data_IF_550259483413
#
_entry.id   IF_550259483413
#
_cell.length_a   1.000
_cell.length_b   1.000
_cell.length_c   1.000
_cell.angle_alpha   90.00
_cell.angle_beta   90.00
_cell.angle_gamma   90.00
#
_symmetry.space_group_name_H-M   'P 1'
#
loop_
_entity.id
_entity.type
_entity.pdbx_description
1 polymer ?
#
# COMPACT_ATOMS: atom_id res chain seq x y z
N UNK A 1 -12.20 -10.02 27.84
CA UNK A 1 -12.02 -10.26 26.48
C UNK A 1 -11.19 -8.64 25.91
N UNK A 2 -9.93 -8.34 25.95
CA UNK A 2 -9.41 -7.52 24.83
C UNK A 2 -10.16 -7.64 23.53
N UNK A 3 -10.93 -6.54 23.60
CA UNK A 3 -11.21 -5.67 22.08
C UNK A 3 -10.40 -5.63 20.95
N UNK A 4 -9.95 -6.70 19.65
CA UNK A 4 -9.03 -5.70 19.21
C UNK A 4 -9.80 -4.90 18.27
N UNK A 5 -8.71 -3.83 17.83
CA UNK A 5 -9.61 -2.76 16.83
C UNK A 5 -9.31 -3.48 15.44
N UNK A 6 -10.52 -2.77 14.85
CA UNK A 6 -11.00 -3.58 13.63
C UNK A 6 -9.76 -2.63 12.54
N UNK A 7 -8.92 -2.25 12.73
CA UNK A 7 -7.74 -2.31 12.04
C UNK A 7 -6.28 -3.18 11.95
N UNK A 8 -6.77 -3.96 13.11
CA UNK A 8 -5.72 -5.09 13.74
C UNK A 8 -5.91 -6.54 12.92
N UNK A 9 -7.65 -6.27 13.10
CA UNK A 9 -7.68 -7.47 12.29
C UNK A 9 -7.71 -7.83 10.91
N UNK A 10 -8.40 -6.29 10.19
CA UNK A 10 -8.06 -6.39 8.74
C UNK A 10 -6.23 -6.54 8.63
N UNK A 11 -5.60 -5.82 9.12
CA UNK A 11 -4.24 -6.55 9.25
C UNK A 11 -3.76 -7.88 8.79
N UNK A 12 -4.40 -8.54 10.33
CA UNK A 12 -3.91 -9.95 10.44
C UNK A 12 -4.80 -11.11 9.13
N UNK A 13 -5.70 -10.54 8.86
CA UNK A 13 -6.39 -11.28 7.25
C UNK A 13 -5.62 -11.16 6.35
N UNK A 14 -5.06 -9.80 5.88
CA UNK A 14 -4.41 -9.41 4.81
C UNK A 14 -2.94 -10.39 4.66
N UNK A 15 -2.19 -10.30 5.95
CA UNK A 15 -1.44 -11.17 6.25
C UNK A 15 -1.55 -12.78 6.34
N UNK A 16 -2.50 -13.56 6.25
CA UNK A 16 -2.97 -14.38 6.35
C UNK A 16 -3.52 -15.13 4.68
N UNK A 17 -3.92 -13.80 4.12
CA UNK A 17 -4.23 -14.63 2.95
C UNK A 17 -3.10 -13.91 2.00
N UNK A 18 -1.95 -13.63 2.11
CA UNK A 18 -0.44 -13.28 1.41
C UNK A 18 -1.18 -11.97 0.44
N UNK A 19 -1.96 -11.18 0.58
CA UNK A 19 -2.27 -9.84 -0.07
C UNK A 19 -1.38 -8.85 0.67
N UNK A 20 -1.13 -8.45 1.98
CA UNK A 20 -0.38 -8.00 2.37
C UNK A 20 1.10 -7.72 1.51
N UNK A 21 2.05 -8.40 1.15
CA UNK A 21 3.33 -9.04 0.51
C UNK A 21 2.65 -8.82 -0.92
N UNK A 22 1.40 -8.71 -1.73
CA UNK A 22 1.33 -8.50 -2.85
C UNK A 22 0.87 -7.05 -3.14
N UNK A 23 0.39 -6.05 -2.10
CA UNK A 23 0.73 -4.82 -1.68
C UNK A 23 1.79 -4.40 -1.47
N UNK A 24 2.97 -4.55 -0.69
CA UNK A 24 4.02 -4.45 -0.64
C UNK A 24 4.80 -4.18 -1.89
N UNK A 25 4.77 -5.57 -2.66
CA UNK A 25 5.52 -5.64 -3.76
C UNK A 25 4.71 -4.70 -4.90
N UNK A 26 3.89 -4.47 -4.80
CA UNK A 26 3.23 -3.13 -5.77
C UNK A 26 3.60 -1.89 -5.67
N UNK A 27 3.92 -1.45 -3.82
CA UNK A 27 4.97 0.38 -3.59
C UNK A 27 5.61 -0.29 -3.58
N UNK A 28 6.57 -1.68 -3.96
CA UNK A 28 8.11 -1.24 -4.16
C UNK A 28 7.93 -0.96 -5.52
N UNK A 29 7.43 -1.72 -6.58
CA UNK A 29 7.58 -1.60 -7.69
C UNK A 29 7.23 0.22 -8.58
N UNK A 30 6.15 0.64 -7.09
CA UNK A 30 6.08 2.18 -7.96
C UNK A 30 6.95 3.21 -7.44
N UNK A 31 7.99 3.03 -6.34
CA UNK A 31 8.48 3.58 -5.87
C UNK A 31 9.75 3.21 -6.57
N UNK A 32 10.31 2.58 -7.46
CA UNK A 32 11.37 2.33 -8.89
C UNK A 32 10.79 2.77 -9.69
N UNK A 33 9.72 2.86 -10.36
CA UNK A 33 9.02 3.04 -11.54
C UNK A 33 9.31 4.90 -11.35
N UNK A 34 8.54 5.36 -10.15
CA UNK A 34 8.69 6.92 -10.27
C UNK A 34 9.56 7.75 -9.99
N UNK A 35 10.75 6.70 -10.16
CA UNK A 35 12.57 7.53 -9.34
C UNK A 35 12.65 7.84 -8.08
N UNK A 36 11.81 7.16 -7.26
CA UNK A 36 11.58 7.57 -5.34
C UNK A 36 13.38 7.13 -4.80
N UNK A 37 13.36 5.57 -5.64
CA UNK A 37 14.68 4.79 -4.98
C UNK A 37 15.91 5.73 -5.76
N UNK A 38 15.71 6.18 -6.68
CA UNK A 38 17.07 7.06 -7.66
C UNK A 38 17.27 8.23 -6.39
N UNK A 39 16.22 8.50 -6.27
CA UNK A 39 16.65 9.88 -5.52
C UNK A 39 17.19 9.24 -4.04
N UNK A 40 16.23 8.60 -3.38
CA UNK A 40 16.72 7.96 -1.93
C UNK A 40 18.62 7.68 -2.10
N UNK A 41 18.89 7.08 -3.22
CA UNK A 41 20.28 6.96 -3.11
C UNK A 41 21.26 8.09 -3.39
N UNK A 42 20.78 9.17 -4.16
CA UNK A 42 21.02 10.56 -4.14
C UNK A 42 21.39 11.24 -2.37
N UNK A 43 20.25 11.18 -2.05
CA UNK A 43 20.15 11.53 -0.85
C UNK A 43 20.98 11.01 0.02
N UNK A 44 20.80 9.89 0.20
CA UNK A 44 22.44 8.91 1.26
C UNK A 44 23.51 9.47 0.86
N UNK A 45 23.71 9.68 -0.61
CA UNK A 45 25.36 9.52 -0.69
C UNK A 45 25.89 11.20 -0.31
N UNK A 46 24.60 12.44 -0.55
CA UNK A 46 24.57 13.74 -0.10
C UNK A 46 25.15 13.79 1.59
N UNK A 47 24.35 12.92 2.42
CA UNK A 47 24.15 12.68 3.87
C UNK A 47 25.93 12.10 4.09
N UNK A 48 26.28 11.18 3.42
CA UNK A 48 27.34 10.30 3.75
C UNK A 48 28.45 11.43 3.89
N UNK A 49 28.42 12.06 2.75
CA UNK A 49 29.43 12.95 2.09
C UNK A 49 29.65 14.55 3.44
N UNK A 50 28.69 14.70 3.48
CA UNK A 50 28.51 15.79 4.70
C UNK A 50 29.05 15.54 6.24
N UNK A 51 28.06 13.96 6.64
CA UNK A 51 28.73 13.63 7.93
C UNK A 51 30.01 12.99 7.94
N UNK A 52 30.34 12.72 6.70
CA UNK A 52 31.82 12.46 7.01
C UNK A 52 32.40 10.80 7.26
N UNK A 53 33.33 10.43 7.60
CA UNK A 53 33.67 9.10 7.42
C UNK A 53 32.78 8.17 9.31
N UNK A 54 33.05 9.19 9.78
CA UNK A 54 32.24 8.92 11.22
C UNK A 54 30.38 8.53 11.37
N UNK A 55 29.73 8.54 10.08
CA UNK A 55 28.19 8.31 10.23
C UNK A 55 28.16 6.48 10.20
N UNK A 56 27.52 6.23 11.08
CA UNK A 56 27.07 4.85 11.28
C UNK A 56 26.14 4.20 10.08
N UNK A 57 25.75 3.08 9.90
CA UNK A 57 24.32 2.75 8.80
C UNK A 57 23.15 3.04 9.13
N UNK A 58 23.33 3.07 10.72
CA UNK A 58 21.66 3.26 11.51
C UNK A 58 21.46 4.74 11.81
N UNK A 59 22.83 5.64 11.90
CA UNK A 59 22.49 7.08 11.68
C UNK A 59 21.92 7.48 9.82
N UNK A 60 22.28 6.71 9.47
CA UNK A 60 22.62 7.61 7.55
C UNK A 60 20.82 6.54 7.52
N UNK A 61 20.78 5.69 8.06
CA UNK A 61 19.33 4.83 7.76
C UNK A 61 17.71 5.87 8.29
N UNK A 62 18.21 6.34 9.24
CA UNK A 62 17.27 7.53 10.52
C UNK A 62 17.16 8.53 9.82
N UNK A 63 17.99 9.57 9.05
CA UNK A 63 18.12 10.49 8.43
C UNK A 63 17.30 10.47 7.45
N UNK A 64 18.23 9.48 6.35
CA UNK A 64 17.11 9.40 5.08
C UNK A 64 15.66 8.86 5.11
N UNK A 65 15.47 8.12 6.32
CA UNK A 65 14.30 7.65 6.60
C UNK A 65 12.72 8.60 6.62
N UNK A 66 13.57 10.07 7.03
CA UNK A 66 13.14 11.21 7.13
C UNK A 66 12.79 11.72 6.28
N UNK A 67 13.45 11.94 5.14
CA UNK A 67 13.58 12.54 3.97
C UNK A 67 12.61 11.63 3.50
N UNK A 68 12.98 10.27 2.88
CA UNK A 68 12.26 9.53 2.01
C UNK A 68 11.39 9.44 2.22
N UNK A 69 10.57 9.18 3.01
CA UNK A 69 8.95 9.24 3.83
C UNK A 69 8.00 10.52 3.29
N UNK A 70 8.77 11.80 3.43
CA UNK A 70 8.25 13.11 2.61
C UNK A 70 8.59 12.95 1.01
N UNK A 71 9.28 12.16 0.40
CA UNK A 71 9.71 12.06 -0.71
C UNK A 71 8.37 11.23 -1.59
N UNK A 72 7.71 10.06 -1.19
CA UNK A 72 6.58 9.56 -1.78
C UNK A 72 5.26 10.16 -2.02
N UNK A 73 5.12 10.13 -3.67
CA UNK A 73 4.13 10.94 -4.15
C UNK A 73 3.08 10.33 -3.85
N UNK A 74 2.16 11.17 -3.66
CA UNK A 74 0.55 11.17 -3.35
C UNK A 74 0.12 10.16 -4.56
N UNK A 75 0.39 10.43 -5.37
CA UNK A 75 -0.13 9.13 -6.65
C UNK A 75 -0.02 7.72 -6.10
N UNK A 76 1.13 7.88 -5.83
CA UNK A 76 1.20 6.12 -4.96
C UNK A 76 1.09 6.10 -3.84
N UNK A 77 0.85 6.74 -2.97
CA UNK A 77 -0.02 6.56 -1.90
C UNK A 77 -1.92 6.54 -2.13
N UNK A 78 -2.39 7.35 -2.35
CA UNK A 78 -3.65 7.25 -3.55
C UNK A 78 -3.98 5.88 -4.03
N UNK A 79 -3.04 4.97 -5.04
CA UNK A 79 -3.22 3.94 -5.62
C UNK A 79 -3.21 2.80 -4.73
N UNK A 80 -2.14 2.90 -3.86
CA UNK A 80 -2.61 1.63 -2.52
C UNK A 80 -3.48 1.57 -1.82
N UNK A 81 -3.23 2.84 -1.36
CA UNK A 81 -4.96 2.95 -0.70
C UNK A 81 -6.28 2.37 -1.16
N UNK A 82 -6.32 3.00 -2.28
CA UNK A 82 -7.59 2.62 -3.47
C UNK A 82 -7.64 0.96 -3.47
N UNK A 83 -6.43 0.52 -3.68
CA UNK A 83 -6.38 -1.22 -3.77
C UNK A 83 -6.49 -1.61 -2.91
N UNK A 84 -5.87 -1.54 -1.63
CA UNK A 84 -6.45 -2.04 -0.28
C UNK A 84 -8.09 -1.72 -0.13
N UNK A 85 -8.66 -0.77 -0.39
CA UNK A 85 -10.04 -0.18 -0.02
C UNK A 85 -10.50 -1.82 -1.10
N UNK A 86 -10.73 -1.76 -2.15
CA UNK A 86 -11.16 -2.30 -3.08
C UNK A 86 -11.29 -3.78 -2.73
N UNK A 87 -9.83 -4.38 -2.50
CA UNK A 87 -9.99 -5.38 -1.94
C UNK A 87 -10.38 -6.36 -0.88
N UNK A 88 -10.61 -5.07 0.27
CA UNK A 88 -11.55 -5.00 1.63
C UNK A 88 -12.85 -5.23 1.63
N UNK A 89 -13.79 -4.40 0.57
CA UNK A 89 -14.85 -4.15 0.27
C UNK A 89 -15.14 -5.37 -0.70
N UNK A 90 -14.40 -5.93 -1.35
CA UNK A 90 -14.17 -7.32 -2.25
C UNK A 90 -14.44 -8.33 -1.35
N UNK A 91 -13.60 -8.67 -0.14
CA UNK A 91 -13.96 -10.10 1.03
C UNK A 91 -15.10 -9.60 1.64
N UNK A 92 -15.91 -8.38 1.89
CA UNK A 92 -16.84 -8.18 2.68
C UNK A 92 -17.99 -8.61 2.22
N UNK A 93 -17.84 -8.78 0.44
CA UNK A 93 -19.39 -9.14 -0.06
C UNK A 93 -19.66 -7.71 -1.05
N UNK A 94 -19.44 -6.92 -0.62
CA UNK A 94 -20.02 -5.27 -1.16
C UNK A 94 -20.24 -5.37 -2.43
N UNK A 95 -19.74 -6.14 -3.49
CA UNK A 95 -19.45 -6.18 -4.66
C UNK A 95 -20.41 -7.22 -5.24
N UNK A 96 -20.65 -8.32 -4.66
CA UNK A 96 -21.13 -9.65 -4.95
C UNK A 96 -22.84 -9.24 -4.83
N UNK A 97 -23.28 -8.06 -4.07
CA UNK A 97 -24.82 -7.39 -4.25
C UNK A 97 -25.34 -7.04 -5.45
N UNK A 98 -24.50 -5.70 -6.25
CA UNK A 98 -24.71 -5.71 -7.37
C UNK A 98 -24.74 -6.46 -8.51
N UNK A 99 -23.91 -7.37 -8.59
CA UNK A 99 -24.16 -8.44 -9.64
C UNK A 99 -25.49 -9.51 -9.82
N UNK A 100 -25.22 -9.56 -8.38
CA UNK A 100 -26.91 -10.44 -8.09
C UNK A 100 -28.16 -9.69 -8.24
N UNK A 101 -28.01 -8.04 -7.93
CA UNK A 101 -29.34 -7.49 -8.71
C UNK A 101 -29.87 -7.35 -10.21
N UNK A 102 -28.50 -7.53 -10.59
CA UNK A 102 -28.03 -7.22 -12.41
C UNK A 102 -28.69 -8.51 -13.20
N UNK A 103 -28.36 -9.54 -12.38
CA UNK A 103 -29.00 -10.82 -13.36
C UNK A 103 -30.45 -11.26 -12.50
N UNK A 104 -30.90 -10.83 -11.63
CA UNK A 104 -32.64 -10.71 -11.58
C UNK A 104 -33.36 -10.27 -12.08
N UNK A 105 -32.67 -8.57 -12.17
CA UNK A 105 -33.36 -7.61 -13.32
C UNK A 105 -33.62 -8.30 -14.75
N UNK A 106 -32.22 -8.66 -15.06
CA UNK A 106 -32.32 -9.57 -16.42
C UNK A 106 -33.54 -10.61 -16.70
N UNK A 107 -33.36 -11.70 -15.74
CA UNK A 107 -34.50 -12.61 -15.69
C UNK A 107 -35.71 -12.33 -16.13
N UNK A 108 -35.89 -11.10 -15.36
CA UNK A 108 -37.61 -10.84 -15.53
C UNK A 108 -38.03 -10.23 -16.40
N UNK A 109 -36.96 -9.40 -17.26
CA UNK A 109 -36.85 -8.57 -18.44
C UNK A 109 -37.20 -9.68 -19.74
N UNK A 110 -36.64 -11.00 -19.38
CA UNK A 110 -36.56 -11.54 -20.60
C UNK A 110 -37.92 -13.03 -20.67
N UNK A 111 -38.53 -12.55 -20.01
CA UNK A 111 -40.10 -13.67 -19.59
C UNK A 111 -41.13 -13.01 -20.04
N UNK A 112 -40.97 -11.75 -20.10
CA UNK A 112 -42.28 -10.82 -21.26
C UNK A 112 -42.41 -10.50 -21.98
#
# INVERSE_FOLDING_TARGET
MSQSSPRNTAYVDLMQTGDYDRFRELLKKRLVECGWCDQIQVICREIAREKGPGITAQQLMDEVAVKGRALVPNSVKRELLQKVKEHLLKEAGYYDNELKKKTETAADESMS
#
